data_IF_572371130299
#
_entry.id   IF_572371130299
#
_cell.length_a   1.000
_cell.length_b   1.000
_cell.length_c   1.000
_cell.angle_alpha   90.00
_cell.angle_beta   90.00
_cell.angle_gamma   90.00
#
_symmetry.space_group_name_H-M   'P 1'
#
loop_
_entity.id
_entity.type
_entity.pdbx_description
1 polymer ?
#
# COMPACT_ATOMS: atom_id res chain seq x y z
N UNK A 1 -10.65 -5.95 3.87
CA UNK A 1 -11.82 -6.21 4.69
C UNK A 1 -11.49 -4.98 5.85
N UNK A 2 -12.77 -3.86 6.04
CA UNK A 2 -13.00 -3.20 7.13
C UNK A 2 -13.61 -3.64 8.01
N UNK A 3 -13.09 -3.81 9.30
CA UNK A 3 -13.69 -4.63 10.58
C UNK A 3 -14.31 -3.56 11.60
N UNK A 4 -15.33 -3.01 11.92
CA UNK A 4 -15.91 -2.44 12.44
C UNK A 4 -16.76 -2.74 13.73
N UNK A 5 -16.43 -2.56 14.92
CA UNK A 5 -17.42 -2.91 16.21
C UNK A 5 -18.47 -2.39 16.23
N UNK A 6 -19.76 -3.51 16.44
CA UNK A 6 -20.67 -3.04 16.75
C UNK A 6 -21.48 -2.75 18.37
N UNK A 7 -20.25 -3.34 19.41
CA UNK A 7 -20.64 -2.61 20.49
C UNK A 7 -20.36 -0.99 20.98
N UNK A 8 -21.67 -0.67 21.85
CA UNK A 8 -21.44 0.66 22.33
C UNK A 8 -20.52 1.35 22.70
N UNK A 9 -19.87 2.96 22.77
CA UNK A 9 -18.92 3.14 22.85
C UNK A 9 -17.46 2.63 22.03
N UNK A 10 -17.28 1.49 21.64
CA UNK A 10 -16.23 0.92 20.81
C UNK A 10 -16.25 1.35 19.15
N UNK A 11 -17.71 1.72 18.64
CA UNK A 11 -17.70 2.05 17.53
C UNK A 11 -17.41 3.46 17.48
N UNK A 12 -18.51 4.25 18.10
CA UNK A 12 -18.32 5.89 18.85
C UNK A 12 -16.77 6.31 18.35
N UNK A 13 -15.75 5.33 19.04
CA UNK A 13 -14.45 5.49 19.35
C UNK A 13 -13.79 4.89 18.24
N UNK A 14 -14.15 3.98 17.41
CA UNK A 14 -13.37 3.21 16.33
C UNK A 14 -14.07 4.67 15.15
N UNK A 15 -15.42 5.25 15.09
CA UNK A 15 -15.01 6.10 14.20
C UNK A 15 -15.04 8.17 14.46
N UNK A 16 -14.64 7.98 15.35
CA UNK A 16 -14.24 9.43 15.63
C UNK A 16 -13.59 10.16 14.93
N UNK A 17 -13.31 11.45 15.22
CA UNK A 17 -12.25 11.92 14.12
C UNK A 17 -10.86 11.30 13.97
N UNK A 18 -10.18 11.05 15.24
CA UNK A 18 -8.81 9.89 15.42
C UNK A 18 -9.35 8.89 15.35
N UNK A 19 -10.05 8.48 14.62
CA UNK A 19 -10.30 6.80 15.15
C UNK A 19 -9.94 5.96 14.16
N UNK A 20 -9.41 4.84 14.76
CA UNK A 20 -8.43 3.57 13.88
C UNK A 20 -9.38 3.97 12.68
N UNK A 21 -10.99 3.06 12.79
CA UNK A 21 -11.22 2.86 11.61
C UNK A 21 -11.34 4.03 10.20
N UNK A 22 -11.19 5.63 10.75
CA UNK A 22 -11.22 6.20 9.58
C UNK A 22 -9.78 6.63 9.14
N UNK A 23 -8.78 6.36 10.09
CA UNK A 23 -7.60 6.03 9.47
C UNK A 23 -7.35 5.13 8.27
N UNK A 24 -8.03 3.66 9.05
CA UNK A 24 -7.39 2.42 7.86
C UNK A 24 -7.99 2.81 6.81
N UNK A 25 -9.17 2.92 6.98
CA UNK A 25 -10.42 3.19 5.36
C UNK A 25 -9.92 4.17 4.36
N UNK A 26 -9.45 5.48 4.92
CA UNK A 26 -8.71 6.58 4.34
C UNK A 26 -7.21 6.25 3.92
N UNK A 27 -6.64 5.28 4.42
CA UNK A 27 -4.94 4.27 4.45
C UNK A 27 -5.29 3.67 3.07
N UNK A 28 -6.17 2.72 3.12
CA UNK A 28 -6.84 1.91 2.26
C UNK A 28 -7.04 2.66 0.63
N UNK A 29 -7.58 3.53 0.77
CA UNK A 29 -8.24 4.24 0.27
C UNK A 29 -7.04 5.14 -0.79
N UNK A 30 -6.62 5.63 -0.45
CA UNK A 30 -5.38 6.61 -0.84
C UNK A 30 -4.03 5.01 -1.29
N UNK A 31 -3.61 4.26 -0.45
CA UNK A 31 -2.89 3.11 -1.33
C UNK A 31 -3.67 2.65 -2.31
N UNK A 32 -4.71 2.36 -2.75
CA UNK A 32 -5.18 2.21 -3.79
C UNK A 32 -6.10 0.66 -3.52
N UNK A 33 -6.56 0.58 -2.84
CA UNK A 33 -7.70 -0.21 -2.28
C UNK A 33 -8.77 0.31 -2.98
N UNK A 34 -9.39 -0.84 -4.10
CA UNK A 34 -10.87 -0.24 -4.89
C UNK A 34 -11.91 -1.30 -4.41
N UNK A 35 -11.54 -2.43 -4.03
CA UNK A 35 -12.66 -3.10 -3.15
C UNK A 35 -12.61 -3.28 -1.80
N UNK A 36 -13.73 -3.44 -1.21
CA UNK A 36 -13.89 -3.26 0.15
C UNK A 36 -14.86 -4.12 0.56
N UNK A 37 -14.87 -4.89 1.58
CA UNK A 37 -16.59 -5.09 2.72
C UNK A 37 -15.89 -4.71 3.44
N UNK A 38 -16.91 -4.21 4.23
CA UNK A 38 -17.07 -3.83 5.49
C UNK A 38 -17.70 -4.68 6.77
N UNK A 39 -17.30 -5.83 7.30
CA UNK A 39 -17.18 -6.63 8.42
C UNK A 39 -18.12 -5.53 9.87
N UNK A 40 -19.17 -5.67 10.19
CA UNK A 40 -19.77 -4.92 11.48
C UNK A 40 -19.79 -6.43 12.65
N UNK A 41 -18.33 -5.93 13.12
CA UNK A 41 -18.21 -7.29 14.66
C UNK A 41 -18.86 -7.16 15.45
N UNK A 42 -18.81 -7.83 16.47
CA UNK A 42 -19.08 -8.27 17.70
C UNK A 42 -20.76 -7.95 18.20
N UNK A 43 -21.82 -8.59 17.15
CA UNK A 43 -22.96 -8.41 17.15
C UNK A 43 -23.64 -9.08 17.90
N UNK A 44 -22.95 -9.99 18.70
CA UNK A 44 -23.35 -10.54 19.81
C UNK A 44 -23.18 -10.09 21.13
N UNK A 45 -22.45 -8.89 21.18
CA UNK A 45 -22.14 -7.55 22.17
C UNK A 45 -23.72 -6.97 22.21
N UNK A 46 -24.22 -6.80 20.99
CA UNK A 46 -25.18 -5.66 20.84
C UNK A 46 -26.75 -6.90 20.75
N UNK A 47 -26.72 -7.91 21.24
CA UNK A 47 -28.01 -8.98 20.68
C UNK A 47 -28.20 -8.73 19.66
N UNK A 48 -27.96 -8.83 18.43
CA UNK A 48 -27.91 -9.05 17.30
C UNK A 48 -28.56 -7.95 16.42
N UNK A 49 -29.06 -7.18 16.96
CA UNK A 49 -29.54 -5.82 16.60
C UNK A 49 -29.51 -5.04 15.69
N UNK A 50 -30.71 -5.72 14.77
CA UNK A 50 -31.14 -5.03 13.19
C UNK A 50 -30.77 -3.46 13.17
N UNK A 51 -31.42 -2.72 13.95
CA UNK A 51 -31.78 -1.03 14.40
C UNK A 51 -30.01 -0.89 14.19
N UNK A 52 -29.31 -1.20 15.66
CA UNK A 52 -27.70 -0.68 15.45
C UNK A 52 -27.08 -1.28 14.49
N UNK A 53 -27.15 -2.43 13.80
CA UNK A 53 -26.41 -2.63 12.30
C UNK A 53 -26.80 -1.31 10.88
N UNK A 54 -28.01 -1.36 11.51
CA UNK A 54 -28.53 -0.10 9.86
C UNK A 54 -27.95 1.21 10.10
N UNK A 55 -27.48 1.68 11.89
CA UNK A 55 -27.03 2.89 12.01
C UNK A 55 -26.11 3.02 12.23
N UNK A 56 -24.97 2.00 12.22
CA UNK A 56 -23.78 1.42 11.89
C UNK A 56 -23.74 1.64 10.34
N UNK A 57 -23.67 0.84 9.58
CA UNK A 57 -23.76 0.81 8.32
C UNK A 57 -24.20 2.22 7.41
N UNK A 58 -25.07 3.00 8.30
CA UNK A 58 -25.45 4.43 7.23
C UNK A 58 -24.70 5.61 7.92
N UNK A 59 -24.01 5.05 8.70
CA UNK A 59 -22.10 6.35 9.80
C UNK A 59 -21.33 5.96 8.84
N UNK A 60 -21.06 4.68 8.71
CA UNK A 60 -20.10 4.02 7.89
C UNK A 60 -20.21 4.23 6.64
N UNK A 61 -21.06 4.50 5.77
CA UNK A 61 -21.27 4.58 4.86
C UNK A 61 -21.01 5.79 3.82
N UNK A 62 -22.03 7.36 4.68
CA UNK A 62 -21.46 8.28 4.64
C UNK A 62 -20.24 8.61 5.38
N UNK A 63 -19.10 7.92 5.45
CA UNK A 63 -17.77 8.62 5.88
C UNK A 63 -17.12 7.96 5.05
N UNK A 64 -17.16 6.70 4.46
CA UNK A 64 -17.07 5.83 3.22
C UNK A 64 -17.08 6.75 1.75
N UNK A 65 -17.94 7.59 1.51
CA UNK A 65 -18.17 8.14 0.76
C UNK A 65 -17.35 9.44 0.57
N UNK A 66 -17.37 10.14 1.49
CA UNK A 66 -16.75 11.29 2.09
C UNK A 66 -15.16 10.96 1.71
N UNK A 67 -14.43 9.62 2.34
CA UNK A 67 -12.97 9.31 1.76
C UNK A 67 -12.86 9.18 0.65
N UNK A 68 -13.68 8.95 -0.41
CA UNK A 68 -13.72 9.06 -2.20
C UNK A 68 -14.52 7.54 -2.72
N UNK A 69 -14.72 6.52 -1.65
CA UNK A 69 -15.11 5.30 -1.68
C UNK A 69 -16.48 5.14 -3.01
N UNK A 70 -17.19 4.44 -3.55
CA UNK A 70 -18.49 4.84 -4.14
C UNK A 70 -19.03 3.57 -3.92
N UNK A 71 -19.88 3.37 -2.57
CA UNK A 71 -20.48 3.10 -1.32
C UNK A 71 -21.99 2.13 -2.53
N UNK A 72 -22.65 2.46 -2.80
CA UNK A 72 -23.78 1.82 -3.90
C UNK A 72 -23.26 2.05 -5.46
N UNK A 73 -22.08 1.14 -5.63
CA UNK A 73 -21.91 1.08 -7.27
C UNK A 73 -22.22 -0.30 -8.08
N UNK A 74 -23.35 -0.07 -9.02
CA UNK A 74 -23.82 -1.03 -9.48
C UNK A 74 -22.78 -2.10 -9.96
N UNK A 75 -21.34 -1.84 -9.98
CA UNK A 75 -20.58 -3.04 -10.65
C UNK A 75 -19.80 -3.49 -9.55
N UNK A 76 -19.83 -3.18 -8.30
CA UNK A 76 -19.08 -3.88 -7.05
C UNK A 76 -18.95 -2.81 -5.64
N UNK A 77 -20.60 -2.89 -5.51
CA UNK A 77 -20.88 -2.47 -4.05
C UNK A 77 -19.77 -2.68 -3.11
N UNK A 78 -20.31 -1.93 -1.93
CA UNK A 78 -19.61 -2.33 -0.71
C UNK A 78 -20.48 -3.11 -0.03
N UNK A 79 -20.17 -4.42 0.32
CA UNK A 79 -20.76 -4.87 1.53
C UNK A 79 -20.86 -4.72 2.71
N UNK A 80 -22.02 -4.33 3.42
CA UNK A 80 -21.97 -4.70 4.73
C UNK A 80 -22.18 -5.93 5.32
N UNK A 81 -21.40 -6.61 6.51
CA UNK A 81 -22.09 -7.88 6.93
C UNK A 81 -21.67 -8.26 8.29
N UNK A 82 -22.75 -8.37 9.08
CA UNK A 82 -23.32 -8.30 10.56
C UNK A 82 -22.36 -9.50 10.58
N UNK A 83 -21.08 -9.58 11.71
CA UNK A 83 -20.90 -10.80 12.10
C UNK A 83 -20.62 -11.03 13.55
N UNK A 84 -20.58 -12.27 14.34
CA UNK A 84 -19.48 -12.34 15.64
C UNK A 84 -18.36 -13.05 15.17
N UNK A 85 -17.14 -12.92 15.17
CA UNK A 85 -15.61 -13.02 15.33
C UNK A 85 -15.46 -13.96 16.27
N UNK A 86 -16.24 -13.95 17.36
CA UNK A 86 -16.46 -14.52 18.59
C UNK A 86 -17.15 -15.83 18.38
N UNK A 87 -18.37 -15.89 18.02
CA UNK A 87 -19.12 -17.21 17.85
C UNK A 87 -19.28 -17.72 16.56
N UNK A 88 -18.47 -16.99 15.37
CA UNK A 88 -18.49 -17.25 13.98
C UNK A 88 -19.52 -17.53 13.51
N UNK A 89 -20.58 -16.56 14.44
CA UNK A 89 -21.80 -15.81 13.42
C UNK A 89 -21.65 -15.55 12.09
N UNK A 90 -22.20 -15.68 10.82
CA UNK A 90 -22.23 -15.64 9.52
C UNK A 90 -20.84 -14.94 9.13
N UNK A 91 -19.54 -15.94 9.85
CA UNK A 91 -18.47 -15.92 8.93
C UNK A 91 -18.58 -17.11 8.05
N UNK A 92 -18.66 -18.58 8.21
CA UNK A 92 -19.07 -19.71 7.16
C UNK A 92 -20.18 -20.07 7.18
N UNK A 93 -20.93 -19.91 8.39
CA UNK A 93 -22.50 -20.71 8.20
C UNK A 93 -22.99 -19.36 8.94
N UNK A 94 -24.50 -19.18 8.26
CA UNK A 94 -25.30 -18.57 8.68
C UNK A 94 -25.70 -18.33 9.38
N UNK A 95 -26.05 -17.67 10.40
CA UNK A 95 -26.62 -17.19 11.85
C UNK A 95 -27.96 -17.32 11.31
N UNK A 96 -28.41 -17.91 12.81
CA UNK A 96 -30.21 -18.01 12.91
C UNK A 96 -30.06 -16.85 13.76
N UNK A 97 -29.26 -16.05 14.72
CA UNK A 97 -29.65 -15.33 15.49
C UNK A 97 -29.74 -13.88 14.75
N UNK A 98 -29.45 -13.92 13.39
CA UNK A 98 -29.51 -12.09 12.44
C UNK A 98 -30.60 -12.69 10.99
N UNK A 99 -31.95 -13.43 11.52
CA UNK A 99 -32.92 -13.80 10.63
C UNK A 99 -33.08 -12.64 9.29
N UNK A 100 -33.31 -11.40 10.07
CA UNK A 100 -33.02 -10.27 9.21
C UNK A 100 -32.81 -10.05 8.32
N UNK A 101 -31.03 -10.22 8.74
CA UNK A 101 -30.04 -10.03 7.23
C UNK A 101 -30.16 -11.11 6.32
N UNK A 102 -30.32 -10.63 4.92
CA UNK A 102 -30.61 -11.38 3.51
C UNK A 102 -29.55 -11.50 2.54
N UNK A 103 -28.41 -10.71 2.90
CA UNK A 103 -27.20 -10.62 2.28
C UNK A 103 -26.13 -11.91 2.68
N UNK A 104 -25.33 -11.72 1.57
CA UNK A 104 -23.79 -12.92 1.81
C UNK A 104 -23.72 -12.63 3.18
N UNK A 105 -22.92 -14.17 3.44
CA UNK A 105 -22.22 -14.31 4.60
C UNK A 105 -20.76 -14.10 4.39
N UNK A 106 -19.89 -13.52 5.47
CA UNK A 106 -18.75 -13.50 4.99
C UNK A 106 -17.95 -14.22 3.57
N UNK A 107 -17.76 -15.16 4.06
CA UNK A 107 -17.24 -16.40 3.27
C UNK A 107 -17.35 -16.36 1.50
N UNK A 108 -19.21 -16.16 1.60
CA UNK A 108 -19.81 -15.98 0.21
C UNK A 108 -19.37 -14.77 -0.32
N UNK A 109 -18.96 -13.50 0.46
CA UNK A 109 -18.99 -12.20 -0.30
C UNK A 109 -17.38 -11.90 -0.64
N UNK A 110 -16.00 -12.96 -0.24
CA UNK A 110 -15.13 -13.05 -0.36
C UNK A 110 -15.31 -13.67 -2.13
N UNK A 111 -16.40 -14.13 -2.55
CA UNK A 111 -16.07 -14.71 -3.83
C UNK A 111 -17.37 -14.00 -4.92
N UNK A 112 -17.48 -12.84 -4.26
CA UNK A 112 -17.86 -11.94 -5.26
C UNK A 112 -16.44 -10.93 -5.97
N UNK A 113 -15.45 -11.09 -4.53
CA UNK A 113 -14.40 -9.91 -5.11
C UNK A 113 -14.05 -10.11 -6.65
N UNK A 114 -13.69 -9.14 -7.62
CA UNK A 114 -12.95 -9.24 -8.73
C UNK A 114 -11.81 -9.27 -8.77
N UNK A 115 -10.81 -10.37 -9.50
CA UNK A 115 -9.74 -10.19 -10.05
C UNK A 115 -9.13 -9.11 -10.17
N UNK A 116 -8.11 -8.42 -9.36
CA UNK A 116 -7.81 -6.78 -10.18
C UNK A 116 -6.43 -7.10 -11.29
N UNK A 117 -7.00 -6.37 -12.12
CA UNK A 117 -5.97 -6.24 -13.51
C UNK A 117 -4.79 -6.58 -13.15
N UNK A 118 -3.72 -7.63 -13.38
CA UNK A 118 -2.57 -7.34 -13.63
C UNK A 118 -1.81 -7.36 -14.62
N UNK A 119 -0.77 -6.27 -14.84
CA UNK A 119 -0.11 -5.38 -15.80
C UNK A 119 1.25 -5.98 -15.92
N UNK A 120 1.15 -7.45 -16.87
CA UNK A 120 2.02 -8.30 -17.13
C UNK A 120 2.95 -7.49 -18.75
N UNK A 121 2.26 -6.45 -18.89
CA UNK A 121 2.94 -5.50 -20.05
C UNK A 121 3.91 -4.49 -19.55
N UNK A 122 4.00 -4.14 -18.49
CA UNK A 122 5.06 -2.88 -18.03
C UNK A 122 6.03 -4.05 -17.66
N UNK A 123 6.94 -3.43 -17.62
CA UNK A 123 8.57 -3.37 -17.17
C UNK A 123 8.80 -4.11 -15.84
N UNK A 124 8.96 -5.50 -15.52
CA UNK A 124 8.87 -5.80 -14.29
C UNK A 124 9.82 -4.96 -12.85
N UNK A 125 8.88 -4.89 -11.89
CA UNK A 125 9.15 -4.25 -10.58
C UNK A 125 8.46 -5.27 -9.75
N UNK A 126 9.27 -5.83 -8.73
CA UNK A 126 9.29 -7.00 -7.52
C UNK A 126 10.40 -6.26 -6.28
N UNK A 127 9.22 -5.19 -5.27
CA UNK A 127 9.86 -5.34 -4.00
C UNK A 127 10.22 -6.16 -2.72
N UNK A 128 11.30 -6.45 -2.69
CA UNK A 128 11.80 -7.31 -1.72
C UNK A 128 11.09 -7.21 -0.21
N UNK A 129 10.22 -8.21 0.14
CA UNK A 129 10.04 -8.05 1.53
C UNK A 129 10.92 -9.28 2.41
N UNK A 130 11.55 -9.93 1.98
CA UNK A 130 13.13 -10.40 2.85
C UNK A 130 13.66 -11.02 1.82
N UNK A 131 15.01 -11.65 2.40
CA UNK A 131 16.16 -11.91 1.96
C UNK A 131 16.87 -13.32 2.71
N UNK A 132 16.79 -14.30 2.16
CA UNK A 132 16.80 -15.63 2.74
C UNK A 132 18.77 -16.54 2.19
N UNK A 133 19.18 -16.88 3.10
CA UNK A 133 20.37 -17.73 2.65
C UNK A 133 20.22 -19.16 3.28
N UNK A 134 19.82 -20.43 2.04
CA UNK A 134 19.14 -21.55 2.62
C UNK A 134 20.45 -22.15 1.86
N UNK A 135 21.08 -22.61 2.86
CA UNK A 135 22.25 -24.36 3.19
C UNK A 135 21.50 -24.67 1.06
N UNK A 136 22.95 -25.21 0.48
CA UNK A 136 22.67 -25.63 -0.47
C UNK A 136 21.92 -25.24 -1.92
N UNK A 137 21.11 -23.90 -1.58
CA UNK A 137 20.44 -22.93 -2.46
C UNK A 137 21.46 -21.67 -3.01
N UNK A 138 21.51 -21.45 -1.73
CA UNK A 138 21.81 -19.83 -2.04
C UNK A 138 21.30 -18.86 -1.54
N UNK A 139 21.40 -17.68 -2.19
CA UNK A 139 20.24 -16.67 -2.04
C UNK A 139 18.97 -16.82 -2.28
N UNK A 140 17.97 -16.32 -1.75
CA UNK A 140 16.32 -16.31 -2.26
C UNK A 140 15.87 -15.11 -1.71
N UNK A 141 16.03 -14.13 -2.43
CA UNK A 141 15.06 -12.75 -2.45
C UNK A 141 13.19 -13.60 -2.55
N UNK A 142 12.51 -12.99 -1.20
CA UNK A 142 10.94 -13.15 -1.15
C UNK A 142 10.33 -11.98 -1.79
N UNK A 143 9.43 -11.49 -2.43
CA UNK A 143 8.22 -10.55 -2.91
C UNK A 143 7.38 -10.52 -3.76
N UNK A 144 6.77 -10.10 -3.00
CA UNK A 144 5.58 -10.11 -4.62
C UNK A 144 5.47 -9.11 -6.18
N UNK A 145 5.37 -9.99 -6.93
CA UNK A 145 5.10 -9.06 -8.21
C UNK A 145 4.56 -8.13 -8.28
N UNK A 146 5.37 -7.14 -8.45
CA UNK A 146 4.13 -5.73 -8.97
C UNK A 146 3.71 -5.39 -10.11
N UNK A 147 4.39 -5.38 -11.32
CA UNK A 147 3.87 -5.47 -12.68
C UNK A 147 5.22 -6.34 -13.33
N UNK A 148 5.19 -6.64 -14.32
CA UNK A 148 5.65 -7.37 -15.43
C UNK A 148 5.92 -8.42 -15.15
N UNK A 149 6.64 -9.80 -15.44
CA UNK A 149 6.73 -11.07 -15.47
C UNK A 149 8.34 -11.31 -14.75
N UNK A 150 8.48 -12.61 -13.79
CA UNK A 150 10.02 -12.57 -13.71
C UNK A 150 9.81 -14.49 -13.99
N UNK A 151 11.02 -14.81 -14.25
CA UNK A 151 11.29 -16.34 -15.57
C UNK A 151 12.64 -16.43 -14.83
N UNK A 152 12.83 -17.77 -14.77
CA UNK A 152 14.35 -18.71 -14.58
C UNK A 152 15.18 -18.11 -15.87
N UNK A 153 16.27 -18.14 -15.48
CA UNK A 153 17.59 -17.38 -16.77
C UNK A 153 17.30 -16.16 -16.96
N UNK A 154 16.23 -15.65 -16.52
CA UNK A 154 16.42 -13.66 -16.94
C UNK A 154 17.34 -13.47 -15.82
N UNK A 155 18.00 -12.10 -16.25
CA UNK A 155 19.14 -11.09 -15.46
C UNK A 155 18.63 -9.98 -15.19
N UNK A 156 18.49 -9.67 -13.42
CA UNK A 156 17.00 -8.63 -12.86
C UNK A 156 18.45 -8.09 -12.21
N UNK A 157 18.36 -6.65 -12.32
CA UNK A 157 18.98 -5.47 -11.72
C UNK A 157 18.08 -5.42 -10.26
N UNK A 158 19.22 -4.88 -9.06
CA UNK A 158 18.47 -4.87 -8.03
C UNK A 158 18.47 -3.55 -7.52
N UNK A 159 17.43 -2.74 -7.61
CA UNK A 159 17.83 -0.94 -7.19
C UNK A 159 17.47 -0.98 -5.58
N UNK A 160 18.35 -0.10 -5.13
CA UNK A 160 19.02 1.22 -5.41
C UNK A 160 20.33 0.54 -5.38
N UNK A 161 20.89 -0.36 -5.35
CA UNK A 161 22.62 -1.19 -5.55
C UNK A 161 23.06 -1.03 -6.92
N UNK A 162 22.54 -1.21 -7.97
CA UNK A 162 22.64 -1.72 -9.21
C UNK A 162 23.27 -3.16 -9.36
N UNK A 163 22.90 -4.18 -8.55
CA UNK A 163 23.39 -5.26 -8.27
C UNK A 163 22.60 -5.96 -9.38
N UNK A 164 22.70 -6.80 -10.50
CA UNK A 164 22.67 -7.68 -11.43
C UNK A 164 22.99 -9.23 -11.47
N UNK A 165 22.15 -10.12 -11.44
CA UNK A 165 22.56 -11.58 -11.61
C UNK A 165 21.27 -11.89 -12.44
N UNK A 166 21.76 -13.27 -12.92
CA UNK A 166 20.35 -13.81 -13.17
C UNK A 166 19.76 -14.98 -11.97
N UNK A 167 18.42 -15.11 -12.36
CA UNK A 167 17.62 -15.62 -11.75
C UNK A 167 17.66 -17.14 -11.81
N UNK A 168 17.84 -18.04 -11.11
CA UNK A 168 17.94 -19.41 -11.82
C UNK A 168 16.44 -20.13 -10.88
N UNK A 169 15.58 -20.22 -10.44
CA UNK A 169 14.78 -20.60 -10.10
C UNK A 169 13.67 -19.74 -9.60
N UNK A 170 12.46 -19.77 -9.70
CA UNK A 170 11.01 -18.93 -9.00
C UNK A 170 10.61 -19.99 -8.97
N UNK A 171 9.89 -19.91 -7.63
CA UNK A 171 8.97 -20.98 -6.15
C UNK A 171 7.92 -19.86 -6.03
N UNK A 172 6.94 -20.81 -5.78
CA UNK A 172 5.79 -20.53 -4.68
C UNK A 172 5.12 -21.48 -4.16
N UNK A 173 4.49 -21.47 -2.69
CA UNK A 173 4.65 -22.75 -1.96
C UNK A 173 5.14 -23.77 -2.30
N UNK A 174 6.38 -24.12 -2.06
CA UNK A 174 7.56 -25.23 -2.73
C UNK A 174 7.38 -25.71 -3.97
N UNK A 175 6.35 -25.11 -5.11
CA UNK A 175 6.40 -25.71 -6.06
C UNK A 175 7.30 -24.60 -7.37
N UNK A 176 7.83 -25.05 -8.27
CA UNK A 176 8.76 -24.34 -9.38
C UNK A 176 7.91 -23.91 -10.28
N UNK A 177 8.02 -22.33 -10.61
CA UNK A 177 6.97 -21.95 -11.70
C UNK A 177 7.93 -21.65 -12.91
N UNK A 178 7.65 -21.78 -14.04
CA UNK A 178 8.02 -21.30 -15.35
C UNK A 178 8.53 -19.82 -15.37
N UNK A 179 7.28 -19.23 -14.56
CA UNK A 179 6.82 -17.84 -14.70
C UNK A 179 5.95 -17.24 -13.34
N UNK A 180 6.41 -15.90 -12.78
CA UNK A 180 5.47 -15.36 -11.64
C UNK A 180 4.93 -14.35 -12.09
N UNK A 181 4.13 -13.90 -12.18
CA UNK A 181 3.09 -13.09 -12.67
C UNK A 181 2.41 -11.93 -11.58
N UNK A 182 2.23 -10.47 -11.79
CA UNK A 182 1.67 -9.63 -10.47
C UNK A 182 0.68 -10.31 -9.73
N UNK A 183 0.87 -9.85 -8.45
CA UNK A 183 -0.04 -10.69 -7.63
C UNK A 183 0.60 -11.70 -7.00
N UNK A 184 1.33 -12.46 -7.51
CA UNK A 184 2.19 -13.81 -7.06
C UNK A 184 3.46 -13.20 -6.05
N UNK A 185 3.43 -14.05 -4.46
CA UNK A 185 4.47 -13.81 -3.90
C UNK A 185 5.13 -14.96 -3.75
N UNK A 186 6.67 -15.26 -4.14
CA UNK A 186 7.48 -15.51 -4.87
C UNK A 186 8.87 -15.54 -4.60
N UNK A 187 9.63 -17.07 -3.65
CA UNK A 187 11.17 -17.08 -3.59
C UNK A 187 11.49 -17.00 -5.14
N UNK A 188 13.09 -16.09 -5.07
CA UNK A 188 13.63 -16.59 -6.31
C UNK A 188 15.19 -16.95 -5.88
N UNK A 189 15.54 -17.73 -6.85
CA UNK A 189 16.97 -18.22 -6.18
C UNK A 189 18.03 -17.36 -7.06
N UNK A 190 18.78 -16.54 -7.02
CA UNK A 190 19.98 -15.81 -7.71
C UNK A 190 21.14 -16.26 -7.44
N UNK A 191 22.08 -15.99 -8.92
CA UNK A 191 23.25 -16.26 -8.95
C UNK A 191 24.58 -15.14 -8.08
N UNK A 192 26.04 -15.99 -7.33
CA UNK A 192 26.91 -14.93 -7.08
C UNK A 192 26.12 -13.41 -6.45
N UNK A 193 25.09 -13.52 -5.76
CA UNK A 193 24.80 -11.91 -4.78
C UNK A 193 24.59 -12.99 -3.38
N UNK A 194 25.08 -11.95 -2.79
CA UNK A 194 25.03 -12.39 -0.99
C UNK A 194 24.08 -11.63 -0.35
N UNK A 195 23.30 -12.05 0.60
CA UNK A 195 22.37 -11.43 1.58
C UNK A 195 22.91 -9.84 2.07
N UNK A 196 23.90 -10.20 2.07
CA UNK A 196 24.90 -8.48 2.46
C UNK A 196 24.50 -7.46 1.48
N UNK A 197 24.36 -7.82 -0.03
CA UNK A 197 23.98 -7.08 -1.40
C UNK A 197 22.47 -6.51 -1.65
N UNK A 198 21.45 -6.99 -0.89
CA UNK A 198 20.06 -6.85 -1.61
C UNK A 198 19.76 -7.04 0.55
N UNK A 199 18.30 -6.11 0.52
CA UNK A 199 17.87 -6.48 1.37
C UNK A 199 15.97 -5.98 0.95
N UNK A 200 15.21 -6.29 1.92
CA UNK A 200 14.27 -5.74 2.59
C UNK A 200 14.01 -4.58 1.95
N UNK A 201 13.34 -3.52 0.95
CA UNK A 201 12.53 -2.63 0.56
C UNK A 201 13.48 -2.31 -0.77
N UNK A 202 14.78 -2.93 -1.16
CA UNK A 202 14.96 -3.38 -2.58
C UNK A 202 14.37 -3.78 -3.47
N UNK A 203 14.40 -3.28 -4.90
CA UNK A 203 13.15 -3.52 -5.83
C UNK A 203 13.82 -4.52 -6.71
N UNK A 204 13.45 -5.31 -6.96
CA UNK A 204 13.90 -5.86 -8.56
C UNK A 204 13.63 -5.52 -9.43
N UNK A 205 14.33 -5.58 -10.69
CA UNK A 205 13.45 -5.19 -12.59
C UNK A 205 14.79 -5.73 -13.44
N UNK A 206 14.03 -5.58 -14.66
CA UNK A 206 14.51 -6.69 -15.97
C UNK A 206 15.72 -5.70 -16.00
N UNK A 207 16.96 -6.15 -15.92
CA UNK A 207 18.14 -5.35 -16.71
C UNK A 207 18.34 -5.04 -17.48
N UNK A 208 17.28 -5.59 -18.34
CA UNK A 208 17.23 -5.30 -20.36
C UNK A 208 15.79 -4.03 -20.50
N UNK A 209 15.40 -4.02 -19.61
CA UNK A 209 13.73 -3.38 -19.70
C UNK A 209 13.21 -2.35 -18.80
N UNK A 210 14.15 -0.88 -19.06
CA UNK A 210 13.86 -0.12 -18.13
C UNK A 210 14.35 -0.92 -16.55
N UNK A 211 15.40 -0.58 -16.23
CA UNK A 211 16.03 -0.92 -14.88
C UNK A 211 15.80 0.10 -13.67
N UNK A 212 15.12 -0.56 -12.62
CA UNK A 212 14.94 0.67 -11.48
C UNK A 212 16.90 0.71 -10.86
N UNK A 213 16.49 2.14 -10.20
CA UNK A 213 17.69 2.84 -10.28
C UNK A 213 17.54 3.35 -8.62
N UNK A 214 18.42 4.10 -7.86
CA UNK A 214 18.48 4.87 -6.87
C UNK A 214 17.99 6.21 -6.53
N UNK A 215 17.08 6.63 -5.97
CA UNK A 215 16.00 7.84 -6.05
C UNK A 215 16.77 8.71 -5.79
N UNK A 216 17.57 10.36 -6.21
CA UNK A 216 17.87 11.14 -5.88
C UNK A 216 17.06 12.03 -4.72
N UNK A 217 16.16 12.60 -5.76
CA UNK A 217 14.77 13.31 -5.07
C UNK A 217 13.31 13.28 -5.86
N UNK A 218 12.18 13.26 -5.27
CA UNK A 218 11.04 12.97 -6.11
C UNK A 218 9.59 14.12 -5.81
N UNK A 219 9.08 14.35 -6.63
CA UNK A 219 8.16 15.11 -6.38
C UNK A 219 7.03 14.31 -6.37
N UNK A 220 6.23 14.89 -5.09
CA UNK A 220 4.73 14.21 -4.92
C UNK A 220 3.80 15.30 -4.10
N UNK A 221 2.49 14.91 -4.36
CA UNK A 221 1.41 15.09 -3.97
C UNK A 221 0.91 15.05 -2.65
N UNK A 222 0.90 15.50 -1.80
CA UNK A 222 0.29 15.04 -0.58
C UNK A 222 -0.35 15.54 0.09
N UNK A 223 -1.13 14.77 1.36
CA UNK A 223 -3.02 15.12 2.36
C UNK A 223 -2.17 14.55 3.91
N UNK A 224 -1.65 15.93 4.35
CA UNK A 224 -1.47 15.83 5.94
C UNK A 224 -2.62 15.32 6.29
N UNK A 225 -2.49 14.19 7.02
CA UNK A 225 -3.53 13.36 8.04
C UNK A 225 -3.60 14.10 9.43
N UNK A 226 -2.43 13.91 10.46
CA UNK A 226 -2.67 14.62 11.36
C UNK A 226 -0.78 14.75 11.59
N UNK A 227 -0.50 16.44 11.54
CA UNK A 227 0.31 17.05 12.16
C UNK A 227 -0.63 18.09 11.90
N UNK A 228 0.47 19.13 13.17
CA UNK A 228 0.00 20.61 13.47
C UNK A 228 0.80 21.35 12.42
N UNK A 229 2.04 21.00 11.94
CA UNK A 229 2.92 22.11 11.55
C UNK A 229 4.13 21.26 10.45
N UNK A 230 4.12 21.11 9.79
CA UNK A 230 4.69 20.03 8.65
C UNK A 230 5.64 21.33 7.74
N UNK A 231 7.11 21.75 7.54
CA UNK A 231 8.03 22.81 7.55
C UNK A 231 8.90 21.73 6.58
N UNK A 232 9.46 22.99 5.84
CA UNK A 232 10.50 22.60 4.87
C UNK A 232 11.86 22.21 6.10
N UNK A 233 12.38 20.53 5.55
CA UNK A 233 13.24 20.05 6.53
C UNK A 233 13.05 19.43 7.38
N UNK A 234 11.51 18.94 7.62
CA UNK A 234 10.93 17.87 8.50
C UNK A 234 11.60 16.85 7.74
N UNK A 235 12.20 15.58 8.65
CA UNK A 235 12.11 14.48 7.95
C UNK A 235 11.95 12.92 8.41
N UNK A 236 10.49 13.00 8.74
CA UNK A 236 9.67 11.91 8.76
C UNK A 236 9.85 10.39 8.25
N UNK A 237 9.58 9.08 8.80
CA UNK A 237 9.86 7.73 7.93
C UNK A 237 8.61 8.10 7.15
N UNK A 238 9.03 7.40 5.65
CA UNK A 238 8.53 7.30 4.60
C UNK A 238 7.86 5.41 4.59
N UNK A 239 7.37 5.17 4.05
CA UNK A 239 6.34 3.83 3.82
C UNK A 239 5.67 4.33 2.73
N UNK A 240 6.70 3.17 1.71
CA UNK A 240 6.33 2.88 0.01
C UNK A 240 6.61 1.48 -0.22
N UNK A 241 5.45 0.79 -0.72
CA UNK A 241 6.00 -0.72 -0.97
C UNK A 241 6.55 -1.48 0.31
N UNK A 242 7.54 -1.92 -0.03
CA UNK A 242 8.07 -2.60 1.61
C UNK A 242 9.39 -1.96 2.02
N UNK A 243 9.58 -0.82 1.92
CA UNK A 243 10.33 0.39 1.52
C UNK A 243 10.22 1.10 3.01
N UNK A 244 10.81 1.19 3.59
CA UNK A 244 10.69 1.65 5.76
C UNK A 244 11.96 2.98 5.52
N UNK A 245 12.25 4.10 4.86
CA UNK A 245 13.20 5.02 5.08
C UNK A 245 12.54 6.38 5.62
N UNK A 246 13.67 6.86 6.17
CA UNK A 246 13.20 8.05 6.43
C UNK A 246 13.60 8.93 5.16
N UNK A 247 12.32 10.32 4.85
CA UNK A 247 12.03 10.59 3.63
C UNK A 247 12.13 12.42 4.19
N UNK A 248 13.17 13.56 4.03
CA UNK A 248 13.47 15.05 4.06
C UNK A 248 11.73 15.83 3.39
N UNK A 249 11.30 16.69 3.54
CA UNK A 249 10.77 17.81 2.71
C UNK A 249 11.41 18.33 2.35
N UNK A 250 12.18 18.59 1.51
CA UNK A 250 12.98 19.62 0.71
C UNK A 250 12.32 20.75 1.12
N UNK A 251 11.52 21.03 -0.23
CA UNK A 251 10.48 22.26 -0.17
C UNK A 251 8.85 22.31 -0.40
N UNK A 252 8.36 22.55 0.28
CA UNK A 252 6.68 22.64 0.35
C UNK A 252 6.49 23.54 -1.23
N UNK A 253 6.61 23.13 -2.10
CA UNK A 253 6.15 23.99 -3.53
C UNK A 253 4.95 25.13 -3.62
N UNK A 254 3.45 23.89 -2.80
CA UNK A 254 2.25 24.74 -3.33
C UNK A 254 0.95 24.00 -2.50
N UNK A 255 0.41 24.97 -1.94
CA UNK A 255 -0.83 24.26 -1.17
C UNK A 255 -1.80 24.32 -1.96
N UNK A 256 -2.77 23.09 -2.23
CA UNK A 256 -3.40 22.84 -3.17
C UNK A 256 -5.19 22.41 -2.51
N UNK A 257 -6.31 23.31 -3.21
CA UNK A 257 -7.44 23.15 -2.87
C UNK A 257 -7.55 21.50 -3.30
N UNK A 258 -7.84 20.72 -2.64
CA UNK A 258 -8.28 19.20 -2.82
C UNK A 258 -9.65 18.86 -3.89
N UNK A 259 -10.69 19.40 -4.14
CA UNK A 259 -11.83 19.69 -4.78
C UNK A 259 -11.27 19.95 -6.44
N UNK A 260 -10.83 21.31 -6.03
CA UNK A 260 -10.71 21.64 -7.44
C UNK A 260 -9.21 21.41 -8.06
N UNK A 261 -7.92 21.53 -7.24
CA UNK A 261 -6.82 20.81 -7.53
C UNK A 261 -5.86 22.01 -8.19
N UNK A 262 -5.99 23.47 -7.50
CA UNK A 262 -5.98 24.57 -8.18
C UNK A 262 -5.13 25.00 -6.69
N UNK A 263 -3.79 25.61 -7.18
CA UNK A 263 -2.83 25.95 -6.29
C UNK A 263 -3.27 27.30 -5.68
N UNK A 264 -3.65 27.38 -4.29
CA UNK A 264 -4.03 28.23 -3.20
C UNK A 264 -3.28 28.68 -2.94
N UNK A 265 -1.48 28.27 -2.37
CA UNK A 265 -0.49 29.07 -1.62
C UNK A 265 0.71 28.83 -2.66
N UNK A 266 1.27 29.53 -3.05
CA UNK A 266 2.74 29.19 -3.23
C UNK A 266 3.65 29.49 -2.59
N UNK A 267 4.45 28.61 -2.23
CA UNK A 267 5.82 28.41 -1.28
C UNK A 267 5.29 28.52 0.16
N UNK A 268 4.54 28.29 1.01
CA UNK A 268 3.80 27.72 2.01
C UNK A 268 5.03 27.85 3.11
N UNK A 269 4.88 28.34 4.14
CA UNK A 269 5.99 28.17 5.32
C UNK A 269 5.87 26.75 5.88
N UNK A 270 4.46 26.47 5.58
CA UNK A 270 4.22 25.06 6.51
C UNK A 270 2.65 24.69 6.14
N UNK A 271 2.39 23.38 6.51
CA UNK A 271 1.15 22.74 6.21
C UNK A 271 0.38 21.85 7.10
N UNK A 272 -0.71 21.47 7.38
CA UNK A 272 -1.12 20.86 8.84
C UNK A 272 -2.35 20.11 8.03
N UNK A 273 -2.72 19.39 9.32
CA UNK A 273 -3.81 18.44 9.27
C UNK A 273 -5.04 19.38 8.46
N UNK A 274 -5.39 17.94 7.52
CA UNK A 274 -6.55 18.38 5.71
C UNK A 274 -5.80 19.28 4.97
N UNK A 275 -4.85 20.15 5.19
CA UNK A 275 -4.03 20.36 3.61
C UNK A 275 -3.92 19.46 2.52
N UNK A 276 -3.43 19.65 1.40
CA UNK A 276 -2.85 19.04 0.32
C UNK A 276 -2.17 20.00 -0.89
N UNK A 277 -0.87 19.30 -0.52
CA UNK A 277 0.56 20.30 -1.10
C UNK A 277 1.58 19.65 -2.02
N UNK A 278 2.18 20.34 -2.81
CA UNK A 278 3.13 19.60 -3.85
C UNK A 278 4.14 19.91 -3.27
N UNK A 279 4.72 18.52 -3.24
CA UNK A 279 5.90 18.82 -1.92
C UNK A 279 7.52 18.14 -2.91
N UNK A 280 8.57 18.70 -2.99
CA UNK A 280 9.64 18.27 -3.27
C UNK A 280 10.48 17.05 -2.02
N UNK A 281 10.42 15.76 -2.22
CA UNK A 281 10.95 14.93 -1.14
C UNK A 281 11.99 14.67 -1.83
N UNK A 282 13.03 14.19 -0.19
CA UNK A 282 14.57 13.68 -0.76
C UNK A 282 14.79 12.31 0.47
N UNK A 283 14.96 11.25 -0.12
CA UNK A 283 15.27 9.70 1.18
C UNK A 283 16.68 10.33 1.46
N UNK A 284 16.77 10.06 2.92
CA UNK A 284 17.77 9.82 3.61
C UNK A 284 18.64 9.15 3.67
N UNK A 285 18.41 7.46 3.05
CA UNK A 285 19.38 6.34 2.48
C UNK A 285 18.77 6.10 1.28
N UNK A 286 19.65 5.54 0.54
CA UNK A 286 19.31 5.00 -0.91
C UNK A 286 18.35 4.42 -1.31
N UNK A 287 16.88 4.46 -1.69
CA UNK A 287 15.71 3.82 -2.14
C UNK A 287 15.36 4.06 -3.81
N UNK A 288 13.98 2.91 -4.33
CA UNK A 288 14.09 2.81 -5.58
C UNK A 288 12.87 3.21 -5.08
N UNK A 289 12.21 4.15 -5.60
CA UNK A 289 10.43 4.44 -5.52
C UNK A 289 10.24 5.31 -7.08
N UNK A 290 8.66 4.77 -7.66
CA UNK A 290 8.76 5.63 -9.18
C UNK A 290 7.49 6.04 -9.05
N UNK A 291 7.21 6.54 -10.16
CA UNK A 291 6.20 7.81 -10.87
C UNK A 291 4.53 6.76 -10.55
N UNK A 292 3.65 6.85 -9.70
CA UNK A 292 2.72 6.74 -10.10
C UNK A 292 1.81 6.72 -10.54
N UNK A 293 1.97 7.49 -12.26
CA UNK A 293 1.46 6.78 -13.36
C UNK A 293 2.01 6.12 -14.19
N UNK A 294 3.75 5.69 -13.85
CA UNK A 294 4.17 4.44 -14.76
C UNK A 294 4.30 3.16 -13.56
N UNK A 295 4.37 3.20 -12.68
CA UNK A 295 4.12 2.55 -11.69
C UNK A 295 3.20 2.46 -10.59
N UNK A 296 2.17 2.63 -10.44
CA UNK A 296 0.86 2.70 -9.65
C UNK A 296 1.21 2.11 -8.15
N UNK A 297 2.10 0.59 -7.89
CA UNK A 297 1.96 0.20 -6.56
C UNK A 297 3.32 0.77 -5.76
N UNK A 298 4.03 1.17 -6.66
CA UNK A 298 5.56 2.01 -6.17
C UNK A 298 5.67 3.54 -6.18
N UNK A 299 4.17 3.94 -6.42
CA UNK A 299 4.11 5.59 -6.73
C UNK A 299 3.35 6.21 -6.01
N UNK A 300 2.75 4.99 -4.65
CA UNK A 300 2.30 5.56 -3.43
C UNK A 300 3.02 5.33 -1.79
N UNK A 301 2.56 6.33 -0.83
CA UNK A 301 3.47 6.27 0.24
C UNK A 301 2.51 6.80 1.54
N UNK A 302 2.76 6.07 2.51
CA UNK A 302 2.21 6.96 3.38
C UNK A 302 3.70 7.66 4.66
N UNK A 303 3.91 8.67 5.03
CA UNK A 303 4.87 8.97 5.87
C UNK A 303 3.79 8.89 7.19
N UNK A 304 4.75 8.19 7.93
CA UNK A 304 4.85 8.22 10.09
C UNK A 304 5.64 8.44 10.55
N UNK A 305 5.24 9.09 11.72
CA UNK A 305 6.03 9.47 12.97
C UNK A 305 5.35 9.62 14.15
N UNK A 306 6.11 9.05 15.29
CA UNK A 306 5.47 8.61 16.44
C UNK A 306 4.46 7.48 16.56
N UNK A 307 4.68 6.81 15.40
CA UNK A 307 3.59 5.28 15.32
C UNK A 307 2.42 5.97 14.31
N UNK A 308 2.38 7.17 14.07
CA UNK A 308 0.73 8.01 13.67
C UNK A 308 1.21 8.15 12.33
N UNK A 309 0.22 7.80 11.49
CA UNK A 309 0.05 7.82 9.56
C UNK A 309 0.23 9.72 9.72
N UNK A 310 0.99 10.14 9.56
CA UNK A 310 1.35 11.87 9.64
C UNK A 310 0.54 12.21 7.85
N UNK A 311 0.73 12.12 7.09
CA UNK A 311 0.61 12.24 5.71
C UNK A 311 0.47 10.58 4.34
N UNK A 312 0.08 11.56 3.69
CA UNK A 312 -0.12 10.21 2.01
C UNK A 312 0.05 11.06 1.24
N UNK A 313 0.84 10.14 0.19
CA UNK A 313 0.97 11.20 -0.96
C UNK A 313 1.25 9.96 -2.36
N UNK A 314 0.94 10.52 -3.88
CA UNK A 314 1.44 10.23 -4.72
C UNK A 314 2.02 10.81 -5.36
N UNK A 315 3.39 9.94 -5.71
CA UNK A 315 4.38 10.43 -6.40
C UNK A 315 3.92 10.74 -7.85
N UNK A 316 4.76 12.07 -8.18
CA UNK A 316 4.14 12.60 -9.72
C UNK A 316 5.59 12.30 -10.53
N UNK A 317 6.59 12.58 -10.41
CA UNK A 317 8.26 12.66 -10.44
C UNK A 317 9.46 12.55 -9.88
N UNK A 318 9.72 11.41 -10.52
CA UNK A 318 11.53 10.40 -9.92
C UNK A 318 12.66 11.40 -10.47
N UNK A 319 13.81 12.23 -9.99
CA UNK A 319 15.14 12.06 -10.36
C UNK A 319 15.29 10.87 -9.77
N UNK A 320 15.85 10.21 -11.05
CA UNK A 320 17.46 9.15 -10.50
C UNK A 320 18.83 9.82 -10.10
N UNK A 321 19.75 9.23 -9.08
CA UNK A 321 20.71 9.54 -9.17
C UNK A 321 21.27 9.06 -10.33
N UNK A 322 22.06 9.87 -10.74
CA UNK A 322 23.16 9.87 -12.24
C UNK A 322 24.18 8.87 -11.23
N UNK A 323 24.53 7.74 -11.92
CA UNK A 323 25.72 6.22 -11.54
C UNK A 323 26.76 7.23 -11.90
N UNK A 324 27.04 7.95 -10.90
CA UNK A 324 28.71 8.01 -10.63
C UNK A 324 29.54 6.83 -11.69
N UNK A 325 29.73 7.35 -12.93
CA UNK A 325 30.87 6.88 -13.61
C UNK A 325 31.89 6.56 -12.38
N UNK A 326 31.90 4.99 -11.86
CA UNK A 326 32.77 4.84 -11.12
C UNK A 326 34.56 4.80 -12.24
N UNK A 327 35.21 5.67 -11.70
CA UNK A 327 36.39 6.05 -12.15
C UNK A 327 37.28 4.60 -11.91
N UNK A 328 37.31 3.81 -13.40
CA UNK A 328 38.31 2.22 -12.91
C UNK A 328 39.83 2.67 -12.29
N UNK A 329 39.30 2.39 -11.27
CA UNK A 329 40.84 2.33 -10.44
C UNK A 329 41.61 0.87 -11.14
N UNK A 330 42.45 1.36 -11.47
CA UNK A 330 43.93 0.44 -12.39
C UNK A 330 44.36 -0.47 -11.21
#
# INVERSE_FOLDING_TARGET
MLVIPAATGEFEAAISKDGQAREHALLAYTLGVKQMIVAVNKMDAIAYSEERFNEIKKEVSVFLEKTGYKVENEKNPIRFIPISGWVGDNMIDRSDKMPWYKGPILLEALDFMREPKRPTDLPLRLPLQDVYKIGGIGTVPVGRVETGIIKPGMVVTFGPTGVSTEVKSVEMHHEQLPEAKPGDNVGFNVKNVSVKDIRRGHVASDSKNDPCADTDVFEAQVIVMNHKNIQNGYAPVLDCHTCHIACKFETIKNKIDRRTNKVVEENPKAIKTGDAADVIMRPMRPMVVESFKAYPPLGRFAVRDMKMTVAVGVINSVTRKVADAKGGKK
#
